data_IF_370321945571
#
_entry.id   IF_370321945571
#
_cell.length_a   1.000
_cell.length_b   1.000
_cell.length_c   1.000
_cell.angle_alpha   90.00
_cell.angle_beta   90.00
_cell.angle_gamma   90.00
#
_symmetry.space_group_name_H-M   'P 1'
#
loop_
_entity.id
_entity.type
_entity.pdbx_description
1 polymer ?
#
# COMPACT_ATOMS: atom_id res chain seq x y z
N UNK A 1 12.63 -25.55 -18.02
CA UNK A 1 12.71 -26.48 -16.94
C UNK A 1 11.72 -27.43 -17.57
N UNK A 2 12.31 -28.69 -17.52
CA UNK A 2 11.09 -29.53 -18.19
C UNK A 2 10.55 -30.29 -17.55
N UNK A 3 8.77 -30.98 -17.78
CA UNK A 3 7.96 -31.55 -16.99
C UNK A 3 8.66 -32.94 -15.98
N UNK A 4 9.38 -33.95 -16.88
CA UNK A 4 9.86 -35.20 -15.81
C UNK A 4 11.04 -34.71 -14.55
N UNK A 5 11.63 -33.61 -14.92
CA UNK A 5 12.74 -33.11 -13.62
C UNK A 5 11.50 -32.79 -12.52
N UNK A 6 10.58 -31.73 -13.03
CA UNK A 6 9.60 -31.09 -11.81
C UNK A 6 9.11 -32.42 -11.00
N UNK A 7 8.11 -33.39 -11.87
CA UNK A 7 7.88 -34.91 -11.09
C UNK A 7 8.52 -35.58 -10.33
N UNK A 8 9.95 -35.64 -10.65
CA UNK A 8 10.75 -36.46 -10.03
C UNK A 8 11.40 -35.45 -8.65
N UNK A 9 11.03 -33.95 -8.46
CA UNK A 9 11.55 -33.23 -7.22
C UNK A 9 10.31 -33.47 -6.63
N UNK A 10 8.65 -33.16 -7.08
CA UNK A 10 7.75 -33.50 -6.01
C UNK A 10 7.34 -34.74 -5.48
N UNK A 11 7.90 -35.84 -6.33
CA UNK A 11 7.85 -37.22 -5.55
C UNK A 11 8.67 -37.65 -4.70
N UNK A 12 9.80 -36.68 -4.68
CA UNK A 12 10.91 -36.81 -3.35
C UNK A 12 11.24 -35.99 -2.64
N UNK A 13 9.81 -35.45 -2.61
CA UNK A 13 9.63 -34.53 -1.21
C UNK A 13 8.95 -35.20 -0.58
N UNK A 14 9.63 -35.60 0.88
CA UNK A 14 9.04 -36.29 1.86
C UNK A 14 8.29 -35.40 2.50
N UNK A 15 6.52 -35.13 2.67
CA UNK A 15 6.34 -34.73 3.74
C UNK A 15 6.62 -35.03 5.02
N UNK A 16 6.94 -33.86 6.10
CA UNK A 16 7.51 -34.09 7.16
C UNK A 16 5.98 -35.24 8.04
N UNK A 17 6.28 -35.78 8.71
CA UNK A 17 5.06 -36.46 9.88
C UNK A 17 5.11 -35.51 10.69
N UNK A 18 3.99 -34.89 10.94
CA UNK A 18 3.60 -33.94 11.96
C UNK A 18 2.93 -34.54 13.15
N UNK A 19 3.75 -34.61 14.13
CA UNK A 19 3.11 -35.97 15.31
C UNK A 19 2.10 -34.89 15.89
N UNK A 20 0.89 -36.02 15.83
CA UNK A 20 -0.38 -35.21 16.37
C UNK A 20 -0.24 -34.82 17.88
N UNK A 21 1.10 -35.06 18.50
CA UNK A 21 0.82 -34.25 19.80
C UNK A 21 1.21 -32.63 19.67
N UNK A 22 2.71 -32.23 18.53
CA UNK A 22 2.56 -30.96 18.23
C UNK A 22 1.45 -30.49 17.46
N UNK A 23 0.19 -30.60 17.18
CA UNK A 23 -0.77 -29.68 17.25
C UNK A 23 -1.64 -29.72 18.26
N UNK A 24 -1.80 -30.07 19.27
CA UNK A 24 -2.32 -30.43 20.06
C UNK A 24 -2.00 -29.20 21.53
N UNK A 25 -0.84 -28.49 21.42
CA UNK A 25 0.33 -27.90 21.97
C UNK A 25 -0.11 -26.48 21.58
N UNK A 26 -0.60 -26.28 20.26
CA UNK A 26 -0.85 -24.79 19.57
C UNK A 26 -1.82 -24.06 20.07
N UNK A 27 -2.84 -24.66 20.24
CA UNK A 27 -3.69 -23.82 20.56
C UNK A 27 -4.12 -23.46 22.15
N UNK A 28 -2.85 -24.22 22.70
CA UNK A 28 -2.69 -23.76 24.18
C UNK A 28 -1.64 -22.70 24.25
N UNK A 29 -1.01 -22.64 23.54
CA UNK A 29 0.48 -22.24 23.30
C UNK A 29 -0.16 -20.34 22.77
N UNK A 30 -0.97 -20.08 22.12
CA UNK A 30 -1.88 -19.13 21.39
C UNK A 30 -2.36 -18.99 22.52
N UNK A 31 -3.61 -19.48 23.65
CA UNK A 31 -4.42 -18.41 24.21
C UNK A 31 -3.79 -18.43 25.76
N UNK A 32 -2.56 -18.91 25.96
CA UNK A 32 -1.58 -18.77 26.62
C UNK A 32 -0.85 -16.99 26.53
N UNK A 33 -0.70 -16.85 25.26
CA UNK A 33 -0.34 -15.38 25.01
C UNK A 33 -1.20 -14.18 24.96
N UNK A 34 -2.65 -14.86 24.16
CA UNK A 34 -3.56 -13.82 24.53
C UNK A 34 -4.07 -13.67 25.87
N UNK A 35 -3.90 -13.77 27.03
CA UNK A 35 -4.36 -14.02 28.23
C UNK A 35 -3.26 -12.80 28.70
N UNK A 36 -2.16 -12.97 28.42
CA UNK A 36 -1.29 -11.92 28.89
C UNK A 36 -1.07 -10.41 28.68
N UNK A 37 -1.59 -10.46 27.43
CA UNK A 37 -2.22 -8.81 27.20
C UNK A 37 -3.39 -8.00 27.75
N UNK A 38 -3.93 -8.67 28.47
CA UNK A 38 -5.04 -8.28 29.58
C UNK A 38 -4.19 -6.95 30.03
N UNK A 39 -3.86 -5.53 29.55
CA UNK A 39 -3.20 -4.53 30.36
C UNK A 39 -3.98 -4.32 31.68
N UNK A 40 -2.95 -4.32 32.66
CA UNK A 40 -3.60 -3.61 33.96
C UNK A 40 -4.45 -2.65 33.93
N UNK A 41 -5.94 -2.59 34.53
CA UNK A 41 -6.88 -1.45 34.55
C UNK A 41 -5.76 -0.85 36.12
N UNK A 42 -5.14 0.58 35.55
CA UNK A 42 -4.87 1.47 36.41
C UNK A 42 -6.25 2.09 36.99
N UNK A 43 -6.55 1.70 38.50
CA UNK A 43 -7.47 2.58 39.27
C UNK A 43 -7.21 4.19 38.82
N UNK A 44 -8.30 4.57 38.05
CA UNK A 44 -8.42 5.81 38.21
C UNK A 44 -8.16 6.51 39.67
N UNK A 45 -6.84 7.70 40.31
CA UNK A 45 -6.70 7.95 41.12
C UNK A 45 -7.36 9.25 41.41
N UNK A 46 -8.55 9.20 41.94
CA UNK A 46 -9.36 10.27 42.28
C UNK A 46 -8.29 11.36 42.86
N UNK A 47 -8.33 12.34 42.10
CA UNK A 47 -7.82 13.91 42.26
C UNK A 47 -8.78 14.53 42.18
N UNK A 48 -9.50 15.24 43.81
CA UNK A 48 -10.13 16.55 43.25
C UNK A 48 -10.15 17.46 42.54
N UNK A 49 -10.49 17.92 41.72
CA UNK A 49 -10.25 19.17 40.48
C UNK A 49 -11.18 19.99 41.16
N UNK A 50 -11.32 21.29 41.82
CA UNK A 50 -11.70 22.20 42.02
C UNK A 50 -11.14 23.39 41.71
N UNK A 51 -9.80 23.93 42.12
CA UNK A 51 -9.15 24.90 42.31
C UNK A 51 -7.80 24.82 41.38
N UNK A 52 -7.66 24.42 40.24
CA UNK A 52 -6.67 24.39 39.30
C UNK A 52 -6.24 25.29 38.08
N UNK A 53 -8.01 25.47 37.82
CA UNK A 53 -8.77 25.40 36.81
C UNK A 53 -8.68 26.82 35.83
N UNK A 54 -8.58 28.28 37.16
CA UNK A 54 -8.23 29.26 36.49
C UNK A 54 -6.63 29.92 36.02
N UNK A 55 -5.85 29.07 36.13
CA UNK A 55 -4.51 29.33 35.66
C UNK A 55 -3.91 28.85 34.18
N UNK A 56 -4.57 27.45 34.09
CA UNK A 56 -3.82 26.52 33.00
C UNK A 56 -4.26 26.89 31.70
N UNK A 57 -5.53 27.46 31.43
CA UNK A 57 -5.97 28.61 30.23
C UNK A 57 -5.05 29.22 29.18
N UNK A 58 -4.24 30.24 30.64
CA UNK A 58 -3.26 31.40 29.79
C UNK A 58 -2.41 31.33 29.07
N UNK A 59 -1.88 30.09 30.27
CA UNK A 59 -0.65 29.20 29.08
C UNK A 59 -0.50 28.93 28.42
N UNK A 60 -1.68 27.97 27.95
CA UNK A 60 -1.75 27.01 26.38
C UNK A 60 -2.11 28.06 25.34
N UNK A 61 -2.59 29.09 25.73
CA UNK A 61 -2.98 30.15 24.51
C UNK A 61 -1.49 30.66 24.13
N UNK A 62 -0.94 31.10 24.82
CA UNK A 62 0.76 31.93 24.89
C UNK A 62 1.45 30.60 24.16
N UNK A 63 1.63 29.29 24.29
CA UNK A 63 1.79 28.36 23.95
C UNK A 63 1.83 27.92 22.62
N UNK A 64 -0.04 27.87 22.33
CA UNK A 64 -0.06 27.84 21.27
C UNK A 64 0.13 28.77 20.19
N UNK A 65 0.09 30.18 20.31
CA UNK A 65 0.56 31.35 19.59
C UNK A 65 1.93 31.48 19.05
N UNK A 66 3.20 30.85 20.06
CA UNK A 66 4.06 30.83 20.07
C UNK A 66 4.66 29.56 19.49
N UNK A 67 3.94 28.18 19.21
CA UNK A 67 3.83 27.15 17.87
C UNK A 67 3.13 27.98 16.72
N UNK A 68 2.17 28.21 16.73
CA UNK A 68 1.37 28.42 15.56
C UNK A 68 2.48 29.61 14.91
N UNK A 69 2.83 30.52 15.41
CA UNK A 69 3.85 31.70 14.76
C UNK A 69 5.45 31.64 14.21
N UNK A 70 5.93 30.20 14.97
CA UNK A 70 7.47 29.73 14.00
C UNK A 70 7.17 28.67 13.29
N UNK A 71 6.40 27.20 13.27
CA UNK A 71 5.99 27.04 12.23
C UNK A 71 5.63 27.86 11.27
N UNK A 72 6.00 28.37 10.27
CA UNK A 72 5.91 28.23 9.09
C UNK A 72 4.77 27.04 8.79
N UNK A 73 3.17 27.69 7.99
CA UNK A 73 2.62 26.23 7.47
C UNK A 73 3.73 25.18 6.36
N UNK A 74 3.72 24.01 7.60
CA UNK A 74 3.59 23.09 7.07
C UNK A 74 2.62 22.78 6.48
N UNK A 75 1.86 23.32 5.32
CA UNK A 75 1.07 22.63 4.47
C UNK A 75 0.70 21.34 4.91
N UNK A 76 -0.17 21.02 5.69
CA UNK A 76 -0.92 19.30 5.80
C UNK A 76 -0.86 19.76 4.00
N UNK A 77 0.30 18.87 3.07
CA UNK A 77 -0.05 18.64 1.57
C UNK A 77 -1.03 17.39 2.21
N UNK A 78 -2.53 17.67 2.53
CA UNK A 78 -4.12 16.96 2.68
C UNK A 78 -4.84 17.88 2.29
N UNK A 79 -4.26 19.02 1.07
CA UNK A 79 -5.23 19.84 0.93
C UNK A 79 -4.83 19.24 -1.06
N UNK A 80 -6.23 18.49 -1.38
CA UNK A 80 -6.36 18.30 -2.49
C UNK A 80 -5.89 16.97 -3.68
N UNK A 81 -5.12 16.85 -3.20
CA UNK A 81 -4.88 15.39 -3.88
C UNK A 81 -6.47 14.23 -3.93
N UNK A 82 -7.34 15.20 -4.27
CA UNK A 82 -8.66 14.86 -4.88
C UNK A 82 -8.13 13.07 -5.58
N UNK A 83 -8.29 11.74 -5.39
CA UNK A 83 -8.48 10.55 -5.31
C UNK A 83 -9.27 10.43 -7.12
N UNK A 84 -8.64 10.91 -7.99
CA UNK A 84 -9.00 11.32 -9.55
C UNK A 84 -8.33 9.78 -10.06
N UNK A 85 -7.46 9.19 -9.33
CA UNK A 85 -6.59 8.34 -10.12
C UNK A 85 -7.81 6.94 -9.09
N UNK A 86 -8.31 7.28 -8.20
CA UNK A 86 -9.27 6.29 -7.30
C UNK A 86 -10.61 6.36 -7.92
N UNK A 87 -10.74 7.35 -8.45
CA UNK A 87 -12.40 7.60 -9.38
C UNK A 87 -12.32 6.36 -10.44
N UNK A 88 -13.15 5.56 -10.26
CA UNK A 88 -13.76 4.79 -11.15
C UNK A 88 -14.75 5.02 -12.29
N UNK A 89 -15.00 5.89 -12.24
CA UNK A 89 -15.87 6.26 -13.09
C UNK A 89 -15.08 7.17 -14.41
N UNK A 90 -13.75 7.71 -13.85
CA UNK A 90 -12.70 8.22 -14.45
C UNK A 90 -12.37 7.21 -15.52
N UNK A 91 -11.77 6.13 -14.93
CA UNK A 91 -11.41 5.03 -15.35
C UNK A 91 -12.00 3.88 -16.20
N UNK A 92 -13.21 4.26 -15.78
CA UNK A 92 -13.99 3.47 -17.20
C UNK A 92 -14.02 3.79 -18.14
N UNK A 93 -14.72 5.43 -18.29
CA UNK A 93 -15.09 6.42 -19.42
C UNK A 93 -13.59 6.66 -20.16
N UNK A 94 -12.68 6.82 -20.02
CA UNK A 94 -11.23 6.76 -20.20
C UNK A 94 -11.27 4.82 -21.07
N UNK A 95 -11.34 3.90 -20.62
CA UNK A 95 -10.90 2.44 -20.98
C UNK A 95 -11.81 2.64 -21.99
N UNK A 96 -13.23 2.95 -21.54
CA UNK A 96 -14.22 3.13 -22.93
C UNK A 96 -13.94 3.91 -24.25
N UNK A 97 -13.35 5.11 -24.23
CA UNK A 97 -12.89 5.53 -25.15
C UNK A 97 -11.61 5.10 -25.88
N UNK A 98 -11.12 4.18 -24.98
CA UNK A 98 -9.31 3.65 -25.73
C UNK A 98 -9.52 2.18 -25.53
N UNK A 99 -10.02 1.32 -25.86
CA UNK A 99 -10.31 -0.14 -25.29
C UNK A 99 -9.25 -0.64 -26.07
N UNK A 100 -8.45 -1.19 -25.38
CA UNK A 100 -7.05 -2.18 -25.59
C UNK A 100 -5.86 -1.36 -25.75
N UNK A 101 -6.08 -0.04 -25.51
CA UNK A 101 -4.78 0.70 -25.45
C UNK A 101 -4.25 1.80 -24.39
N UNK A 102 -4.90 1.87 -23.23
CA UNK A 102 -4.57 2.08 -22.31
C UNK A 102 -3.15 1.34 -21.42
N UNK A 103 -2.13 2.17 -21.76
CA UNK A 103 -1.25 1.16 -21.31
C UNK A 103 -0.60 2.25 -19.26
N UNK A 104 -1.49 3.48 -18.85
CA UNK A 104 -1.21 3.55 -17.88
C UNK A 104 -1.90 4.99 -17.88
N UNK A 105 -2.84 5.32 -16.47
CA UNK A 105 -2.86 6.65 -16.14
C UNK A 105 -2.04 7.33 -15.38
N UNK A 106 -1.51 8.43 -14.93
CA UNK A 106 -0.53 8.56 -14.24
C UNK A 106 -0.69 10.35 -13.76
N UNK A 107 -0.50 10.04 -12.69
CA UNK A 107 -0.86 11.47 -12.47
C UNK A 107 0.15 11.38 -11.18
N UNK A 108 0.77 13.44 -12.17
CA UNK A 108 2.54 13.44 -11.26
C UNK A 108 2.12 14.94 -10.68
N UNK A 109 3.59 15.64 -10.79
CA UNK A 109 3.35 17.06 -10.88
C UNK A 109 2.84 17.67 -11.87
N UNK A 110 3.31 17.00 -13.13
CA UNK A 110 2.61 17.72 -14.33
C UNK A 110 1.23 17.71 -14.82
N UNK A 111 0.58 17.11 -13.96
CA UNK A 111 -0.82 16.92 -13.95
C UNK A 111 -1.10 15.06 -14.25
N UNK A 112 -2.54 14.94 -14.64
CA UNK A 112 -3.10 13.89 -15.33
C UNK A 112 -2.60 13.40 -16.81
N UNK A 113 -1.48 12.38 -16.85
CA UNK A 113 -1.45 12.08 -17.92
C UNK A 113 -1.89 10.68 -18.80
N UNK A 114 -2.22 10.47 -19.62
CA UNK A 114 -2.54 9.38 -20.70
C UNK A 114 -1.89 8.60 -21.32
N UNK A 115 -0.86 7.04 -20.79
CA UNK A 115 0.03 6.85 -21.76
C UNK A 115 -0.75 5.64 -22.99
N UNK A 116 -0.85 5.91 -23.94
CA UNK A 116 -1.62 5.05 -24.76
C UNK A 116 -0.35 3.61 -25.33
N UNK A 117 -1.43 2.54 -25.84
CA UNK A 117 -0.15 2.04 -26.60
C UNK A 117 -0.68 2.78 -28.08
N UNK A 118 0.12 2.01 -29.50
CA UNK A 118 0.34 2.43 -30.66
C UNK A 118 -0.71 1.42 -31.40
N UNK A 119 -0.99 -0.04 -30.51
CA UNK A 119 -1.80 -0.75 -31.16
C UNK A 119 -2.71 -1.02 -29.87
N UNK A 120 -3.52 -2.18 -30.55
CA UNK A 120 -4.68 -2.64 -29.63
C UNK A 120 -3.92 -3.57 -28.91
N UNK A 121 -3.02 -3.66 -28.49
CA UNK A 121 -2.32 -4.58 -27.41
C UNK A 121 -2.25 -5.00 -25.85
N UNK A 122 -2.93 -4.03 -25.19
CA UNK A 122 -2.94 -4.14 -23.78
C UNK A 122 -4.04 -5.24 -23.91
N UNK A 123 -3.86 -5.76 -22.81
CA UNK A 123 -4.49 -6.81 -22.13
C UNK A 123 -6.00 -6.11 -21.31
N UNK A 124 -6.86 -6.82 -21.38
CA UNK A 124 -7.83 -6.23 -20.87
C UNK A 124 -7.81 -7.19 -19.34
N UNK A 125 -7.39 -6.20 -18.37
CA UNK A 125 -7.36 -7.33 -16.83
C UNK A 125 -7.99 -6.07 -15.52
N UNK A 126 -7.61 -6.42 -14.87
CA UNK A 126 -8.08 -5.47 -13.60
C UNK A 126 -7.19 -4.58 -13.59
N UNK A 127 -7.50 -3.66 -13.48
CA UNK A 127 -6.66 -1.98 -12.87
C UNK A 127 -6.24 -2.13 -11.70
N UNK A 128 -4.67 -2.29 -11.66
CA UNK A 128 -4.21 -1.71 -10.52
C UNK A 128 -3.86 -0.34 -10.27
N UNK A 129 -3.84 0.12 -8.96
CA UNK A 129 -3.73 1.36 -8.45
C UNK A 129 -2.13 1.37 -7.76
N UNK A 130 -1.51 2.20 -8.20
CA UNK A 130 0.00 2.38 -7.71
C UNK A 130 0.11 3.63 -7.06
N UNK A 131 0.78 4.02 -5.85
CA UNK A 131 0.93 5.03 -5.55
C UNK A 131 2.67 4.64 -4.85
N UNK A 132 3.89 5.94 -5.48
CA UNK A 132 5.02 5.94 -5.33
C UNK A 132 5.71 7.16 -4.58
N UNK A 133 6.29 7.10 -3.02
CA UNK A 133 6.37 8.79 -3.44
C UNK A 133 8.45 8.45 -2.76
N UNK A 134 8.96 9.22 -3.34
CA UNK A 134 10.36 8.93 -3.33
C UNK A 134 10.60 10.34 -1.86
N UNK A 135 10.11 10.34 -1.29
CA UNK A 135 10.12 11.31 0.23
C UNK A 135 9.88 12.94 -0.34
N UNK A 136 10.05 13.21 -1.62
CA UNK A 136 9.36 14.50 -1.58
C UNK A 136 7.80 14.54 -2.77
N UNK A 137 8.60 13.80 -4.31
CA UNK A 137 7.59 13.38 -4.97
C UNK A 137 6.45 12.48 -5.00
N UNK A 138 5.30 12.49 -4.85
CA UNK A 138 4.57 11.26 -5.30
C UNK A 138 3.77 11.09 -6.79
N UNK A 139 4.23 9.89 -7.03
CA UNK A 139 3.66 9.76 -8.46
C UNK A 139 2.48 8.78 -7.86
N UNK A 140 1.28 8.63 -8.89
CA UNK A 140 0.15 7.82 -8.86
C UNK A 140 -0.19 7.26 -9.78
N UNK A 141 -0.72 6.21 -10.56
CA UNK A 141 -1.17 5.67 -11.39
C UNK A 141 -1.61 4.27 -11.34
N UNK A 142 -2.53 4.47 -12.59
CA UNK A 142 -3.66 3.08 -12.57
C UNK A 142 -3.20 2.34 -14.00
N UNK A 143 -2.76 1.58 -13.48
CA UNK A 143 -2.31 0.26 -15.17
C UNK A 143 -2.55 -0.88 -14.80
N UNK A 144 -1.91 -1.98 -15.76
CA UNK A 144 -2.76 -3.31 -15.74
C UNK A 144 -1.08 -4.26 -15.85
N UNK A 145 -1.74 -5.26 -15.54
CA UNK A 145 -0.52 -6.37 -15.37
C UNK A 145 0.10 -6.88 -16.42
N UNK A 146 1.59 -7.02 -16.26
CA UNK A 146 2.59 -7.06 -17.39
C UNK A 146 2.99 -5.69 -17.62
N UNK A 147 3.01 -4.61 -17.53
CA UNK A 147 2.96 -3.31 -17.89
C UNK A 147 4.06 -2.76 -17.64
N UNK A 148 5.17 -2.17 -18.46
CA UNK A 148 6.60 -1.22 -18.14
C UNK A 148 5.78 -0.23 -17.95
N UNK A 149 6.42 0.63 -16.65
CA UNK A 149 6.04 1.99 -16.92
C UNK A 149 7.21 2.75 -16.03
N UNK A 150 7.58 3.79 -16.32
CA UNK A 150 8.43 4.62 -15.89
C UNK A 150 8.09 6.02 -14.71
N UNK A 151 9.01 5.39 -13.50
CA UNK A 151 8.75 5.95 -12.19
C UNK A 151 9.87 5.97 -11.34
N UNK A 152 10.08 7.40 -10.98
CA UNK A 152 11.24 8.48 -10.47
C UNK A 152 12.58 7.83 -11.21
N UNK A 153 12.27 7.78 -12.80
CA UNK A 153 13.46 8.24 -13.48
C UNK A 153 14.15 6.47 -13.69
N UNK A 154 13.03 5.17 -12.58
CA UNK A 154 13.57 4.04 -13.52
C UNK A 154 12.36 3.06 -13.97
N UNK A 155 12.75 2.11 -14.88
CA UNK A 155 11.81 1.55 -15.18
C UNK A 155 11.39 -0.04 -14.54
N UNK A 156 9.87 0.24 -14.27
CA UNK A 156 9.53 -0.59 -12.99
C UNK A 156 8.14 -1.23 -14.18
N UNK A 157 8.05 -3.06 -13.82
CA UNK A 157 6.78 -3.87 -14.18
C UNK A 157 5.57 -3.98 -13.35
N UNK A 158 4.70 -3.79 -13.56
CA UNK A 158 3.71 -3.91 -12.46
C UNK A 158 3.30 -5.14 -13.13
N UNK A 159 3.29 -6.46 -11.73
CA UNK A 159 2.23 -7.67 -11.91
C UNK A 159 1.59 -7.87 -10.83
N UNK A 160 0.31 -8.54 -11.60
CA UNK A 160 -0.90 -9.09 -10.23
C UNK A 160 -0.14 -10.42 -10.11
N UNK A 161 -0.38 -11.11 -8.54
CA UNK A 161 -0.35 -12.46 -8.40
C UNK A 161 -1.61 -13.12 -8.38
N UNK A 162 -1.51 -14.72 -8.07
CA UNK A 162 -3.22 -15.37 -8.35
C UNK A 162 -3.81 -14.99 -7.39
N UNK A 163 -3.25 -14.47 -6.34
CA UNK A 163 -4.25 -14.21 -5.04
C UNK A 163 -4.57 -12.55 -4.82
N UNK A 164 -4.70 -11.68 -5.94
CA UNK A 164 -5.03 -10.50 -6.10
C UNK A 164 -3.42 -9.33 -5.24
N UNK A 165 -2.84 -9.63 -4.83
CA UNK A 165 -1.57 -9.02 -4.78
C UNK A 165 -0.76 -8.41 -5.92
N UNK A 166 -0.19 -7.23 -5.78
CA UNK A 166 0.44 -6.74 -6.34
C UNK A 166 2.36 -6.59 -6.33
N UNK A 167 2.75 -7.24 -7.63
CA UNK A 167 4.25 -7.08 -7.36
C UNK A 167 4.85 -5.81 -8.20
N UNK A 168 5.70 -5.24 -7.94
CA UNK A 168 6.38 -4.20 -8.81
C UNK A 168 8.01 -4.95 -8.99
N UNK A 169 8.56 -4.65 -9.91
CA UNK A 169 10.17 -5.39 -10.23
C UNK A 169 10.63 -4.01 -11.02
N UNK A 170 11.41 -3.66 -10.71
CA UNK A 170 12.76 -2.80 -11.25
C UNK A 170 14.12 -3.76 -11.49
N UNK A 171 15.15 -3.25 -11.66
CA UNK A 171 16.55 -3.12 -12.73
C UNK A 171 17.13 -3.78 -11.00
N UNK A 172 16.45 -3.10 -9.58
CA UNK A 172 17.82 -3.20 -8.73
C UNK A 172 16.65 -3.40 -7.49
N UNK A 173 15.16 -3.40 -7.41
CA UNK A 173 14.35 -3.69 -6.91
C UNK A 173 13.01 -4.65 -6.75
N UNK A 174 12.99 -5.27 -5.86
CA UNK A 174 11.16 -5.83 -5.88
C UNK A 174 10.60 -5.76 -4.81
N UNK A 175 9.36 -5.30 -5.15
CA UNK A 175 8.43 -5.09 -3.90
C UNK A 175 7.27 -5.48 -3.96
N UNK A 176 6.69 -6.60 -3.27
CA UNK A 176 5.07 -7.04 -3.13
C UNK A 176 4.16 -6.52 -2.09
N UNK A 177 2.93 -6.28 -2.45
CA UNK A 177 1.79 -5.75 -1.54
C UNK A 177 1.50 -6.78 -0.69
N UNK A 178 2.09 -8.18 -0.76
CA UNK A 178 1.70 -9.22 0.17
C UNK A 178 2.73 -9.56 1.40
N UNK A 179 3.94 -9.17 1.11
CA UNK A 179 5.37 -9.43 1.57
C UNK A 179 6.09 -8.11 1.60
N UNK A 180 6.56 -8.13 3.27
CA UNK A 180 6.75 -6.81 3.37
C UNK A 180 8.85 -6.79 3.16
N UNK A 181 8.73 -7.00 1.91
CA UNK A 181 9.90 -6.49 0.92
C UNK A 181 10.00 -5.44 1.05
N UNK A 182 11.21 -4.61 1.46
CA UNK A 182 11.35 -3.16 1.37
C UNK A 182 11.89 -3.11 0.34
N UNK A 183 11.16 -1.86 -0.61
CA UNK A 183 11.63 -1.16 -1.15
C UNK A 183 12.66 -0.22 -0.44
N UNK A 184 13.76 0.05 -1.75
CA UNK A 184 15.08 0.49 -1.14
C UNK A 184 14.77 1.85 -0.46
N UNK A 185 15.47 1.93 0.80
CA UNK A 185 14.96 2.82 2.20
C UNK A 185 13.85 4.48 1.73
N UNK A 186 14.50 4.83 0.86
CA UNK A 186 13.85 6.09 0.67
C UNK A 186 12.31 6.21 -0.42
N UNK A 187 11.84 4.75 -0.65
CA UNK A 187 10.66 4.56 -1.30
C UNK A 187 9.61 4.21 -0.54
N UNK A 188 8.43 5.05 -0.62
CA UNK A 188 7.07 4.40 -0.01
C UNK A 188 6.22 3.98 -1.16
N UNK A 189 6.13 2.75 -0.98
CA UNK A 189 4.67 2.09 -1.87
C UNK A 189 3.72 1.61 -1.35
N UNK A 190 2.24 2.03 -2.38
CA UNK A 190 1.12 1.87 -2.11
C UNK A 190 0.32 1.44 -3.29
N UNK A 191 -0.22 -0.24 -2.87
CA UNK A 191 -0.66 -0.41 -4.12
C UNK A 191 -2.10 -1.07 -4.04
N UNK A 192 -3.28 -1.08 -4.59
CA UNK A 192 -4.25 -1.46 -4.51
C UNK A 192 -4.98 -1.79 -5.89
N UNK A 193 -5.41 -3.27 -5.85
CA UNK A 193 -6.46 -3.73 -7.36
C UNK A 193 -7.65 -3.25 -6.49
N UNK A 194 -7.88 -2.40 -8.11
CA UNK A 194 -9.15 -1.80 -8.20
C UNK A 194 -10.66 -2.62 -8.27
N UNK A 195 -10.29 -4.03 -8.37
CA UNK A 195 -11.33 -4.88 -8.65
C UNK A 195 -11.84 -4.67 -10.15
N UNK A 196 -12.99 -5.45 -10.00
CA UNK A 196 -14.42 -4.85 -11.57
C UNK A 196 -14.65 -3.99 -11.52
N UNK A 197 -14.36 -2.87 -10.05
CA UNK A 197 -14.93 -1.31 -10.42
C UNK A 197 -14.84 -0.49 -11.93
N UNK A 198 -13.63 -1.26 -12.50
CA UNK A 198 -13.35 -0.10 -13.74
C UNK A 198 -13.64 -1.55 -14.73
N UNK A 199 -14.49 -2.35 -14.89
CA UNK A 199 -15.22 -3.64 -15.65
C UNK A 199 -16.54 -3.01 -15.91
#
# INVERSE_FOLDING_TARGET
MNQPELDSILKKARLPEIPGESLEMFPRRIVGRLKRNDVPNHAARKFSPQLAWAFGLMACIVIAFAIGHWRKPMEPAAIAANDSLMNTKLIRETLALFPNRVRAIVQDERGLNLVLSENDDVPASTPLYVRICDGKNCSELVTFSGQEIQIAGQKVTVLSDARGGIILTGNQFVWSSTERTYAGNHLKIEAKNLGTAAM
#
